data_IF_750103785621
#
_entry.id   IF_750103785621
#
_cell.length_a   1.000
_cell.length_b   1.000
_cell.length_c   1.000
_cell.angle_alpha   90.00
_cell.angle_beta   90.00
_cell.angle_gamma   90.00
#
_symmetry.space_group_name_H-M   'P 1'
#
loop_
_entity.id
_entity.type
_entity.pdbx_description
1 polymer ?
#
# COMPACT_ATOMS: atom_id res chain seq x y z
N UNK A 1 -8.22 -0.79 14.95
CA UNK A 1 -7.64 -0.51 13.37
C UNK A 1 -8.46 -0.37 12.33
N UNK A 2 -9.94 -0.85 12.61
CA UNK A 2 -11.44 -0.99 11.97
C UNK A 2 -11.62 0.94 11.85
N UNK A 3 -11.98 1.02 13.23
CA UNK A 3 -12.72 2.44 12.97
C UNK A 3 -11.44 3.65 12.32
N UNK A 4 -10.60 3.49 12.55
CA UNK A 4 -9.59 4.26 11.94
C UNK A 4 -9.60 4.74 10.35
N UNK A 5 -9.86 3.20 9.72
CA UNK A 5 -9.84 2.68 8.48
C UNK A 5 -11.05 3.23 7.68
N UNK A 6 -12.51 3.50 8.70
CA UNK A 6 -13.43 3.69 8.13
C UNK A 6 -13.61 5.16 8.29
N UNK A 7 -12.87 6.00 9.02
CA UNK A 7 -12.94 7.49 9.56
C UNK A 7 -12.14 7.74 7.89
N UNK A 8 -10.88 7.02 7.34
CA UNK A 8 -10.13 7.33 7.17
C UNK A 8 -10.88 7.21 5.12
N UNK A 9 -11.74 6.28 4.99
CA UNK A 9 -12.47 6.05 3.70
C UNK A 9 -13.84 7.02 3.63
N UNK A 10 -14.22 7.53 4.71
CA UNK A 10 -14.91 8.38 4.77
C UNK A 10 -14.55 9.76 4.52
N UNK A 11 -13.84 10.04 5.11
CA UNK A 11 -12.81 11.78 4.62
C UNK A 11 -12.30 11.30 2.87
N UNK A 12 -11.73 10.24 2.34
CA UNK A 12 -11.54 10.37 1.38
C UNK A 12 -12.55 10.13 0.26
N UNK A 13 -13.34 9.65 0.41
CA UNK A 13 -15.01 9.34 -0.40
C UNK A 13 -15.31 10.95 -0.14
N UNK A 14 -15.23 12.02 0.64
CA UNK A 14 -15.64 13.18 0.64
C UNK A 14 -15.02 14.36 0.04
N UNK A 15 -13.32 13.98 0.16
CA UNK A 15 -12.35 14.78 -0.73
C UNK A 15 -12.29 14.24 -1.90
N UNK A 16 -12.59 13.31 -2.94
CA UNK A 16 -12.94 12.44 -4.19
C UNK A 16 -14.57 13.39 -4.70
N UNK A 17 -15.58 13.74 -3.90
CA UNK A 17 -17.00 14.28 -4.32
C UNK A 17 -16.26 15.47 -4.47
N UNK A 18 -16.32 16.58 -3.38
CA UNK A 18 -15.87 17.81 -3.37
C UNK A 18 -14.55 18.18 -4.72
N UNK A 19 -13.34 17.37 -5.04
CA UNK A 19 -12.58 17.79 -6.06
C UNK A 19 -13.48 17.42 -7.13
N UNK A 20 -14.28 16.43 -7.37
CA UNK A 20 -14.59 16.01 -8.87
C UNK A 20 -15.95 17.27 -9.14
N UNK A 21 -17.02 17.70 -8.26
CA UNK A 21 -17.66 19.15 -8.17
C UNK A 21 -16.62 20.11 -7.96
N UNK A 22 -15.82 20.19 -7.47
CA UNK A 22 -15.28 21.60 -7.79
C UNK A 22 -14.29 21.58 -9.31
N UNK A 23 -13.60 20.47 -10.05
CA UNK A 23 -13.14 20.18 -11.34
C UNK A 23 -14.39 20.60 -12.16
N UNK A 24 -15.25 20.26 -12.18
CA UNK A 24 -16.34 20.16 -13.19
C UNK A 24 -17.23 21.28 -12.98
N UNK A 25 -16.44 22.35 -12.31
CA UNK A 25 -17.05 23.89 -12.25
C UNK A 25 -16.19 24.54 -12.98
N UNK A 26 -15.02 23.91 -12.72
CA UNK A 26 -13.88 24.88 -13.50
C UNK A 26 -13.27 24.69 -14.70
N UNK A 27 -13.55 23.45 -14.89
CA UNK A 27 -13.13 22.68 -16.52
C UNK A 27 -14.79 22.56 -17.34
N UNK A 28 -14.82 22.40 -18.10
CA UNK A 28 -15.62 21.77 -18.77
C UNK A 28 -15.94 20.45 -19.23
N UNK A 29 -15.39 19.85 -17.78
CA UNK A 29 -15.43 18.71 -18.03
C UNK A 29 -16.68 17.82 -17.10
N UNK A 30 -17.40 16.95 -17.32
CA UNK A 30 -18.47 16.48 -16.83
C UNK A 30 -18.40 15.76 -15.99
N UNK A 31 -19.32 15.59 -14.33
CA UNK A 31 -18.85 15.51 -13.37
C UNK A 31 -18.67 13.98 -13.16
N UNK A 32 -19.69 13.37 -14.13
CA UNK A 32 -19.69 12.02 -14.00
C UNK A 32 -17.93 11.07 -14.86
N UNK A 33 -17.33 11.97 -16.02
CA UNK A 33 -15.67 11.92 -16.22
C UNK A 33 -15.08 12.21 -15.70
N UNK A 34 -15.46 13.20 -14.74
CA UNK A 34 -14.00 13.27 -13.65
C UNK A 34 -14.28 12.45 -12.57
N UNK A 35 -15.75 12.22 -12.30
CA UNK A 35 -15.45 10.83 -11.11
C UNK A 35 -15.08 9.70 -11.36
N UNK A 36 -15.14 8.94 -12.90
CA UNK A 36 -15.24 7.71 -13.61
C UNK A 36 -13.14 7.61 -13.58
N UNK A 37 -13.09 9.21 -13.98
CA UNK A 37 -11.59 9.15 -13.80
C UNK A 37 -10.69 9.16 -13.03
N UNK A 38 -11.35 9.63 -11.32
CA UNK A 38 -10.18 9.88 -10.27
C UNK A 38 -10.59 8.23 -9.92
N UNK A 39 -11.58 7.90 -9.92
CA UNK A 39 -11.80 6.33 -9.24
C UNK A 39 -11.00 5.51 -10.14
N UNK A 40 -11.03 5.55 -11.41
CA UNK A 40 -9.87 4.24 -12.35
C UNK A 40 -8.69 4.67 -12.34
N UNK A 41 -8.35 6.42 -12.04
CA UNK A 41 -6.71 6.17 -12.17
C UNK A 41 -6.09 6.54 -11.01
N UNK A 42 -6.76 6.70 -9.85
CA UNK A 42 -5.85 6.42 -8.23
C UNK A 42 -5.96 5.16 -8.04
N UNK A 43 -6.50 4.19 -8.59
CA UNK A 43 -6.11 2.83 -7.97
C UNK A 43 -4.59 2.42 -8.74
N UNK A 44 -4.52 2.40 -9.72
CA UNK A 44 -3.47 2.19 -11.10
C UNK A 44 -2.12 3.57 -10.37
N UNK A 45 -2.89 4.61 -9.93
CA UNK A 45 -1.43 5.39 -10.00
C UNK A 45 -0.94 4.59 -8.01
N UNK A 46 -1.54 4.55 -7.19
CA UNK A 46 -1.48 3.72 -5.94
C UNK A 46 -0.85 2.59 -6.00
N UNK A 47 -0.94 1.71 -7.44
CA UNK A 47 0.00 0.36 -7.67
C UNK A 47 1.02 0.31 -8.21
N UNK A 48 1.48 1.97 -9.47
CA UNK A 48 2.76 2.45 -9.48
C UNK A 48 3.64 3.01 -8.38
N UNK A 49 2.71 3.38 -7.48
CA UNK A 49 3.37 4.15 -6.11
C UNK A 49 3.88 2.83 -5.02
N UNK A 50 3.03 1.76 -5.17
CA UNK A 50 3.58 0.58 -4.42
C UNK A 50 4.89 -0.25 -5.25
N UNK A 51 4.97 -0.09 -6.10
CA UNK A 51 5.62 -1.22 -7.26
C UNK A 51 7.17 -0.42 -6.66
N UNK A 52 6.99 0.60 -6.47
CA UNK A 52 8.64 1.74 -6.23
C UNK A 52 9.42 1.33 -5.01
N UNK A 53 8.45 1.14 -3.85
CA UNK A 53 8.82 0.36 -2.76
C UNK A 53 9.27 -1.06 -2.73
N UNK A 54 10.45 -1.08 -2.31
CA UNK A 54 11.42 -2.11 -2.60
C UNK A 54 11.15 -3.46 -1.43
N UNK A 55 10.90 -4.67 -2.34
CA UNK A 55 10.86 -6.01 -1.75
C UNK A 55 11.13 -6.39 0.08
N UNK A 56 10.47 -6.89 0.41
CA UNK A 56 10.92 -7.25 1.96
C UNK A 56 11.85 -8.22 1.53
N UNK A 57 13.03 -8.00 2.16
CA UNK A 57 14.16 -8.98 2.54
C UNK A 57 13.64 -10.51 3.61
N UNK A 58 13.51 -11.61 3.06
CA UNK A 58 13.03 -12.64 4.03
C UNK A 58 14.39 -13.45 3.82
N UNK A 59 14.46 -13.92 5.09
CA UNK A 59 15.71 -14.68 5.85
C UNK A 59 15.51 -16.09 6.33
N UNK A 60 16.10 -17.24 6.03
CA UNK A 60 14.95 -17.94 6.38
C UNK A 60 15.63 -18.77 7.51
N UNK A 61 15.01 -19.16 8.47
CA UNK A 61 15.50 -19.82 9.95
C UNK A 61 16.54 -20.90 9.49
N UNK A 62 17.39 -21.02 9.56
CA UNK A 62 18.22 -22.62 9.58
C UNK A 62 17.70 -23.56 10.67
N UNK A 63 17.22 -23.02 11.80
CA UNK A 63 16.76 -24.05 12.93
C UNK A 63 15.52 -24.74 13.11
N UNK A 64 14.42 -24.03 12.09
CA UNK A 64 13.06 -24.24 12.41
C UNK A 64 12.27 -23.96 10.81
N UNK A 65 13.10 -23.79 10.38
CA UNK A 65 12.64 -23.55 8.66
C UNK A 65 11.62 -22.18 7.94
N UNK A 66 12.16 -21.27 9.57
CA UNK A 66 10.48 -19.94 8.69
C UNK A 66 11.21 -19.50 8.13
N UNK A 67 10.66 -18.99 6.50
CA UNK A 67 10.92 -18.09 5.57
C UNK A 67 10.54 -16.90 5.77
N UNK A 68 10.13 -16.18 6.61
CA UNK A 68 9.03 -15.10 6.69
C UNK A 68 9.94 -13.88 7.83
N UNK A 69 11.00 -14.57 8.24
CA UNK A 69 12.00 -13.49 8.90
C UNK A 69 12.63 -12.54 8.26
N UNK A 70 11.99 -11.01 8.63
CA UNK A 70 12.45 -9.48 8.31
C UNK A 70 14.16 -9.20 8.99
N UNK A 71 14.28 -9.73 9.98
CA UNK A 71 15.16 -9.39 11.34
C UNK A 71 16.35 -10.90 11.56
N UNK A 72 17.15 -10.19 12.57
CA UNK A 72 18.04 -11.00 12.52
C UNK A 72 18.31 -12.53 13.51
N UNK A 73 16.62 -11.97 14.21
CA UNK A 73 15.80 -13.38 14.95
C UNK A 73 14.93 -13.61 14.63
N UNK A 74 14.25 -14.63 14.85
CA UNK A 74 13.50 -15.92 14.22
C UNK A 74 12.03 -15.58 15.08
N UNK A 75 11.53 -15.21 14.42
CA UNK A 75 9.77 -14.46 15.66
C UNK A 75 8.84 -15.88 15.81
N UNK A 76 9.21 -17.04 15.40
CA UNK A 76 9.05 -18.50 15.82
C UNK A 76 9.57 -18.66 16.98
N UNK A 77 11.13 -19.26 16.36
CA UNK A 77 11.88 -19.90 17.65
C UNK A 77 12.87 -19.10 18.66
N UNK A 78 13.19 -17.54 18.30
CA UNK A 78 13.65 -16.69 18.87
C UNK A 78 15.37 -16.78 18.55
N UNK A 79 15.64 -17.92 17.60
CA UNK A 79 16.93 -17.70 17.43
C UNK A 79 17.74 -17.00 16.37
N UNK A 80 19.07 -16.58 16.40
CA UNK A 80 19.33 -15.47 15.69
C UNK A 80 19.98 -16.50 14.43
N UNK A 81 19.55 -15.48 13.02
CA UNK A 81 19.48 -15.95 12.04
C UNK A 81 21.22 -15.43 11.11
N UNK A 82 21.13 -15.88 10.63
CA UNK A 82 22.53 -15.46 9.75
C UNK A 82 22.00 -14.40 8.15
N UNK A 83 22.14 -13.27 8.39
CA UNK A 83 21.82 -12.32 7.21
C UNK A 83 22.50 -12.40 6.03
N UNK A 84 24.14 -13.30 6.59
CA UNK A 84 24.74 -13.03 5.31
C UNK A 84 24.42 -13.88 3.89
N UNK A 85 23.75 -14.52 4.37
CA UNK A 85 23.33 -15.74 3.32
C UNK A 85 22.61 -15.36 1.75
N UNK A 86 21.97 -14.01 1.90
CA UNK A 86 21.53 -14.03 0.38
C UNK A 86 21.30 -12.67 0.03
N UNK A 87 23.13 -12.58 -0.47
CA UNK A 87 23.35 -11.45 -1.57
C UNK A 87 23.68 -12.39 -2.74
N UNK A 88 22.66 -12.54 -3.11
CA UNK A 88 22.68 -13.26 -4.57
C UNK A 88 21.77 -13.11 -5.87
#
# INVERSE_FOLDING_TARGET
>A
MTLFQILLTVILIALIFLTARQESRHRKLHFLVALALLIGLTPLFGYFVVCLFPKRVKYLCTYCGNAENETSRCGLCGQQIDMSSFTS
#
